data_IF_375342684088
#
_entry.id   IF_375342684088
#
_cell.length_a   1.000
_cell.length_b   1.000
_cell.length_c   1.000
_cell.angle_alpha   90.00
_cell.angle_beta   90.00
_cell.angle_gamma   90.00
#
_symmetry.space_group_name_H-M   'P 1'
#
loop_
_entity.id
_entity.type
_entity.pdbx_description
1 polymer ?
#
# COMPACT_ATOMS: atom_id res chain seq x y z
N UNK A 1 -5.38 -0.52 -26.95
CA UNK A 1 -4.27 -0.64 -25.49
C UNK A 1 -3.24 0.52 -25.59
N UNK A 2 -2.65 0.96 -27.05
CA UNK A 2 -1.45 1.67 -27.02
C UNK A 2 -2.00 2.46 -26.44
N UNK A 3 -3.09 3.15 -26.04
CA UNK A 3 -3.43 5.08 -25.69
C UNK A 3 -3.02 4.73 -24.32
N UNK A 4 -3.46 4.11 -23.59
CA UNK A 4 -3.48 4.03 -22.12
C UNK A 4 -2.07 3.19 -21.62
N UNK A 5 -1.50 2.82 -22.56
CA UNK A 5 0.27 2.46 -21.72
C UNK A 5 0.95 3.62 -22.34
N UNK A 6 0.42 5.29 -23.42
CA UNK A 6 1.16 6.13 -23.41
C UNK A 6 0.89 7.13 -22.30
N UNK A 7 -0.44 7.17 -21.78
CA UNK A 7 -0.72 7.87 -20.59
C UNK A 7 -0.25 7.69 -19.37
N UNK A 8 0.12 6.69 -19.09
CA UNK A 8 0.39 6.26 -17.77
C UNK A 8 1.93 6.27 -18.30
N UNK A 9 2.97 6.12 -19.30
CA UNK A 9 4.64 7.11 -19.32
C UNK A 9 4.39 8.31 -19.32
N UNK A 10 3.67 9.07 -19.93
CA UNK A 10 3.49 10.68 -19.78
C UNK A 10 3.08 11.16 -18.24
N UNK A 11 1.83 10.43 -17.22
CA UNK A 11 2.20 10.87 -16.27
C UNK A 11 3.17 10.76 -15.17
N UNK A 12 3.74 10.23 -14.79
CA UNK A 12 5.16 9.75 -14.71
C UNK A 12 5.76 11.38 -14.57
N UNK A 13 6.34 11.75 -16.28
CA UNK A 13 6.90 12.41 -16.34
C UNK A 13 6.38 13.79 -15.98
N UNK A 14 4.95 13.91 -15.86
CA UNK A 14 4.47 15.42 -15.77
C UNK A 14 4.55 15.73 -14.02
N UNK A 15 4.61 14.72 -13.01
CA UNK A 15 4.61 14.58 -11.55
C UNK A 15 3.14 14.58 -10.82
N UNK A 16 2.45 14.38 -12.07
CA UNK A 16 1.18 13.81 -11.31
C UNK A 16 0.35 12.76 -11.28
N UNK A 17 -0.12 12.34 -10.40
CA UNK A 17 -0.77 11.19 -10.17
C UNK A 17 -2.12 10.63 -11.22
N UNK A 18 -1.37 9.49 -11.97
CA UNK A 18 -2.74 9.08 -12.42
C UNK A 18 -4.05 8.83 -11.80
N UNK A 19 -5.33 9.00 -12.47
CA UNK A 19 -6.35 9.21 -11.27
C UNK A 19 -6.51 7.85 -11.28
N UNK A 20 -7.25 7.45 -9.97
CA UNK A 20 -8.02 6.41 -9.39
C UNK A 20 -8.70 5.65 -10.07
N UNK A 21 -8.96 5.35 -11.50
CA UNK A 21 -9.93 4.58 -11.69
C UNK A 21 -10.79 3.37 -11.47
N UNK A 22 -9.60 2.69 -10.38
CA UNK A 22 -10.42 1.47 -10.00
C UNK A 22 -11.42 1.77 -9.13
N UNK A 23 -12.41 0.86 -9.23
CA UNK A 23 -14.03 0.70 -8.07
C UNK A 23 -13.04 0.55 -6.75
N UNK A 24 -12.46 -0.44 -6.25
CA UNK A 24 -11.30 -0.40 -5.11
C UNK A 24 -10.07 -0.72 -5.43
N UNK A 25 -9.62 0.09 -4.64
CA UNK A 25 -8.30 -0.02 -4.65
C UNK A 25 -7.05 0.37 -3.50
N UNK A 26 -6.08 -0.63 -3.12
CA UNK A 26 -5.42 -0.52 -1.99
C UNK A 26 -3.71 -0.28 -2.46
N UNK A 27 -3.53 0.50 -2.00
CA UNK A 27 -2.05 0.89 -2.00
C UNK A 27 -1.26 0.56 -0.22
N UNK A 28 -0.37 -0.45 -0.83
CA UNK A 28 0.71 -0.41 0.54
C UNK A 28 1.75 -0.07 0.39
N UNK A 29 2.29 1.01 1.17
CA UNK A 29 3.52 2.00 1.18
C UNK A 29 4.51 0.95 2.38
N UNK A 30 5.26 0.72 1.38
CA UNK A 30 6.37 -0.25 1.67
C UNK A 30 7.82 0.28 1.69
N UNK A 31 8.84 0.00 2.37
CA UNK A 31 10.36 0.52 2.42
C UNK A 31 10.96 -1.23 2.20
N UNK A 32 12.02 -0.93 1.29
CA UNK A 32 13.33 -1.65 0.89
C UNK A 32 14.18 -2.19 1.90
N UNK A 33 14.08 -1.11 2.69
CA UNK A 33 15.47 -0.84 4.35
C UNK A 33 14.66 -1.21 5.04
N UNK A 34 13.34 -1.12 5.73
CA UNK A 34 12.56 -1.18 6.87
C UNK A 34 11.94 -2.64 6.90
N UNK A 35 12.86 -3.10 7.98
CA UNK A 35 12.52 -4.80 8.26
C UNK A 35 11.06 -5.01 9.04
N UNK A 36 10.01 -4.12 8.92
CA UNK A 36 8.85 -4.15 9.25
C UNK A 36 8.00 -4.62 8.13
N UNK A 37 8.72 -3.59 7.01
CA UNK A 37 7.83 -4.08 5.71
C UNK A 37 7.83 -5.35 5.23
N UNK A 38 9.29 -5.62 5.23
CA UNK A 38 10.10 -6.94 4.63
C UNK A 38 9.01 -8.01 5.43
N UNK A 39 8.86 -8.03 6.59
CA UNK A 39 8.13 -9.20 7.50
C UNK A 39 7.01 -8.83 7.36
N UNK A 40 6.12 -8.17 7.11
CA UNK A 40 4.85 -8.24 6.43
C UNK A 40 4.60 -8.79 4.75
N UNK A 41 5.48 -8.97 4.17
CA UNK A 41 5.33 -9.18 2.77
C UNK A 41 4.39 -10.18 2.46
N UNK A 42 4.75 -11.76 3.35
CA UNK A 42 3.77 -12.60 2.76
C UNK A 42 2.84 -12.21 3.25
N UNK A 43 1.94 -11.67 4.43
CA UNK A 43 0.36 -11.11 4.42
C UNK A 43 0.04 -10.20 3.57
N UNK A 44 0.82 -9.22 3.11
CA UNK A 44 0.82 -8.40 2.58
C UNK A 44 -0.02 -8.81 0.83
N UNK A 45 0.72 -10.25 0.35
CA UNK A 45 0.79 -11.13 -0.65
C UNK A 45 -0.53 -11.79 -0.45
N UNK A 46 -1.13 -12.67 0.54
CA UNK A 46 -2.04 -13.57 0.96
C UNK A 46 -3.48 -12.49 0.63
N UNK A 47 -3.23 -10.90 0.64
CA UNK A 47 -4.40 -10.74 0.83
C UNK A 47 -4.50 -9.87 -0.35
N UNK A 48 -3.16 -9.77 -1.04
CA UNK A 48 -3.68 -9.31 -2.84
C UNK A 48 -3.99 -10.17 -3.40
N UNK A 49 -3.53 -11.89 -3.18
CA UNK A 49 -4.20 -13.01 -3.59
C UNK A 49 -5.87 -13.57 -3.63
N UNK A 50 -6.27 -12.76 -2.35
CA UNK A 50 -7.34 -13.07 -1.43
C UNK A 50 -8.76 -12.19 -2.08
N UNK A 51 -8.64 -10.95 -2.00
CA UNK A 51 -9.02 -9.88 -2.67
C UNK A 51 -9.31 -9.85 -4.19
N UNK A 52 -7.75 -9.72 -4.63
CA UNK A 52 -7.74 -9.35 -6.56
C UNK A 52 -9.11 -10.05 -7.26
N UNK A 53 -9.02 -11.56 -6.43
CA UNK A 53 -10.50 -12.56 -7.02
C UNK A 53 -11.58 -11.71 -7.02
N UNK A 54 -12.15 -10.69 -6.16
CA UNK A 54 -12.99 -9.84 -5.76
C UNK A 54 -12.55 -8.54 -6.38
N UNK A 55 -12.39 -8.03 -7.92
CA UNK A 55 -12.40 -6.98 -7.90
C UNK A 55 -11.56 -5.50 -7.32
N UNK A 56 -10.36 -5.94 -6.06
CA UNK A 56 -9.80 -5.27 -5.60
C UNK A 56 -8.47 -5.18 -5.96
N UNK A 57 -8.08 -3.98 -6.75
CA UNK A 57 -6.70 -3.40 -7.11
C UNK A 57 -5.26 -3.31 -6.14
N UNK A 58 -4.64 -3.92 -6.51
CA UNK A 58 -3.34 -3.83 -5.43
C UNK A 58 -2.10 -2.95 -6.07
N UNK A 59 -1.65 -2.15 -5.73
CA UNK A 59 0.30 -1.61 -5.69
C UNK A 59 0.53 -1.12 -4.87
N UNK A 60 1.95 -1.76 -4.29
CA UNK A 60 3.08 -1.16 -3.44
C UNK A 60 4.03 0.22 -3.82
N UNK A 61 3.45 0.95 -2.82
CA UNK A 61 4.35 2.28 -3.55
C UNK A 61 5.70 2.46 -2.12
N UNK A 62 6.96 2.94 -2.75
CA UNK A 62 7.90 2.97 -2.57
C UNK A 62 8.39 4.57 -2.34
N UNK A 63 7.64 4.88 -1.11
CA UNK A 63 8.12 6.19 -0.71
C UNK A 63 9.87 6.78 -0.69
N UNK A 64 10.64 6.11 -0.78
CA UNK A 64 12.04 6.82 -0.82
C UNK A 64 12.78 7.08 -1.90
N UNK A 65 13.09 8.37 -1.35
CA UNK A 65 13.47 9.15 -2.76
C UNK A 65 14.56 8.87 -3.59
N UNK A 66 15.17 7.78 -3.28
CA UNK A 66 16.39 7.19 -4.04
C UNK A 66 16.14 5.94 -4.78
N UNK A 67 14.95 5.89 -4.37
CA UNK A 67 14.51 4.46 -4.83
C UNK A 67 14.43 4.15 -6.39
N UNK A 68 15.27 3.10 -6.92
CA UNK A 68 14.92 2.86 -8.70
C UNK A 68 14.47 1.55 -8.81
N UNK A 69 13.77 1.92 -10.03
CA UNK A 69 12.77 0.95 -10.22
C UNK A 69 13.81 -0.68 -10.53
N UNK A 70 14.69 -1.01 -10.67
CA UNK A 70 15.90 -1.76 -10.14
C UNK A 70 15.66 -2.34 -8.58
N UNK A 71 15.64 -1.77 -8.31
CA UNK A 71 15.87 -1.36 -6.38
C UNK A 71 14.45 -2.66 -6.26
N UNK A 72 13.52 -2.27 -6.59
CA UNK A 72 11.96 -2.39 -6.67
C UNK A 72 11.41 -3.55 -6.83
N UNK A 73 12.06 -3.98 -8.28
CA UNK A 73 12.37 -5.30 -8.71
C UNK A 73 13.01 -6.29 -8.30
N UNK A 74 14.22 -5.52 -7.57
CA UNK A 74 14.90 -6.90 -6.67
C UNK A 74 13.54 -7.04 -5.25
N UNK A 75 13.72 -5.85 -4.79
CA UNK A 75 12.76 -6.28 -3.45
C UNK A 75 11.65 -7.29 -3.74
N UNK A 76 10.85 -6.75 -4.80
CA UNK A 76 9.88 -7.76 -5.33
C UNK A 76 9.98 -9.37 -4.96
N UNK A 77 11.28 -9.65 -6.19
CA UNK A 77 11.42 -10.88 -6.27
C UNK A 77 11.92 -11.53 -4.64
N UNK A 78 13.01 -11.03 -3.93
CA UNK A 78 13.41 -11.16 -2.83
C UNK A 78 11.81 -11.15 -2.04
N UNK A 79 11.10 -10.86 -1.70
CA UNK A 79 10.25 -11.10 -0.84
C UNK A 79 8.83 -11.43 -1.24
N UNK A 80 9.07 -12.09 -2.41
CA UNK A 80 7.48 -12.92 -3.07
C UNK A 80 6.66 -12.27 -3.45
N UNK A 81 6.68 -11.14 -3.91
CA UNK A 81 5.63 -10.10 -4.39
C UNK A 81 5.20 -10.05 -5.85
N UNK A 82 4.12 -10.42 -5.93
CA UNK A 82 3.55 -10.47 -7.18
C UNK A 82 2.69 -9.47 -7.70
N UNK A 83 2.62 -8.62 -6.51
CA UNK A 83 2.22 -6.97 -6.79
C UNK A 83 2.87 -6.54 -7.36
N UNK A 84 2.20 -5.26 -8.52
CA UNK A 84 2.93 -4.35 -8.83
C UNK A 84 3.79 -3.53 -7.72
N UNK A 85 5.16 -2.61 -8.58
CA UNK A 85 5.43 -1.60 -7.50
C UNK A 85 5.38 -0.76 -8.79
N UNK A 86 5.26 0.76 -7.68
CA UNK A 86 5.42 1.88 -7.82
C UNK A 86 6.36 2.75 -7.25
N UNK A 87 7.75 3.92 -7.54
CA UNK A 87 8.19 4.64 -6.89
C UNK A 87 7.34 6.07 -6.67
N UNK A 88 7.36 6.69 -5.61
CA UNK A 88 6.74 7.86 -5.17
C UNK A 88 7.54 8.76 -4.58
N UNK A 89 9.07 9.23 -4.92
CA UNK A 89 10.05 9.61 -4.65
C UNK A 89 9.40 11.41 -4.37
N UNK A 90 8.48 11.85 -5.21
CA UNK A 90 7.87 12.91 -4.75
C UNK A 90 6.56 13.25 -3.39
N UNK A 91 6.46 12.03 -3.08
CA UNK A 91 5.38 11.94 -2.22
C UNK A 91 3.72 12.61 -2.67
N UNK A 92 3.39 11.85 -3.70
CA UNK A 92 2.21 12.61 -4.31
C UNK A 92 1.40 10.99 -3.65
N UNK A 93 1.76 9.48 -4.03
CA UNK A 93 0.74 8.87 -3.23
C UNK A 93 0.65 8.97 -1.60
N UNK A 94 1.69 9.70 -1.37
CA UNK A 94 1.90 9.84 0.39
C UNK A 94 0.91 10.63 0.73
N UNK A 95 1.12 12.09 0.13
CA UNK A 95 -0.04 12.99 0.89
C UNK A 95 -1.31 12.42 0.33
N UNK A 96 -1.91 11.71 -0.49
CA UNK A 96 -2.73 11.51 -1.56
C UNK A 96 -3.40 10.61 -0.43
N UNK A 97 -2.35 9.22 0.38
CA UNK A 97 -3.17 8.60 1.59
C UNK A 97 -3.44 9.02 2.30
N UNK A 98 -2.27 10.14 2.83
CA UNK A 98 -1.88 11.10 4.38
C UNK A 98 -1.48 9.51 5.26
N UNK A 99 -0.34 9.11 4.49
CA UNK A 99 0.30 7.75 5.76
C UNK A 99 1.48 8.29 6.08
N UNK A 100 2.13 8.31 7.02
CA UNK A 100 3.39 8.37 7.59
C UNK A 100 4.28 7.18 8.11
N UNK A 101 3.84 6.24 7.87
CA UNK A 101 5.09 5.09 8.34
C UNK A 101 5.04 3.91 7.07
N UNK A 102 5.69 3.18 7.36
CA UNK A 102 5.91 1.90 6.55
C UNK A 102 5.89 0.80 7.47
N UNK A 103 5.73 -0.33 7.24
CA UNK A 103 4.24 -0.22 6.08
C UNK A 103 3.11 0.12 6.95
N UNK A 104 2.16 0.84 5.99
CA UNK A 104 1.03 1.49 6.34
C UNK A 104 -0.08 1.29 4.83
N UNK A 105 -1.55 1.05 4.84
CA UNK A 105 -1.97 0.22 3.88
C UNK A 105 -3.41 1.62 3.73
N UNK A 106 -3.46 1.84 2.39
CA UNK A 106 -4.70 3.06 2.19
C UNK A 106 -5.75 1.96 0.98
N UNK A 107 -6.90 2.42 1.76
CA UNK A 107 -8.02 1.58 0.59
C UNK A 107 -8.47 2.75 -0.11
N UNK A 108 -9.28 3.13 -1.09
CA UNK A 108 -9.96 4.20 -1.39
C UNK A 108 -11.03 3.15 -2.50
N UNK A 109 -11.84 3.91 -2.42
CA UNK A 109 -13.33 3.45 -2.83
C UNK A 109 -13.75 4.99 -3.81
N UNK A 110 -13.79 4.17 -4.97
CA UNK A 110 -13.72 5.88 -6.19
C UNK A 110 -12.98 6.73 -6.14
N UNK A 111 -11.53 6.67 -5.92
CA UNK A 111 -10.63 7.12 -5.63
C UNK A 111 -11.34 8.38 -4.40
N UNK A 112 -12.13 7.87 -3.80
CA UNK A 112 -12.20 8.94 -2.31
C UNK A 112 -11.17 7.46 -1.43
N UNK A 113 -10.47 8.25 -0.24
CA UNK A 113 -9.69 7.73 0.60
C UNK A 113 -10.89 7.31 2.00
N UNK A 114 -10.89 5.74 1.88
CA UNK A 114 -11.94 5.31 3.16
C UNK A 114 -11.38 4.58 4.39
N UNK A 115 -10.29 4.13 4.15
CA UNK A 115 -9.17 3.25 5.16
C UNK A 115 -8.13 4.08 4.57
N UNK A 116 -6.91 4.04 6.06
CA UNK A 116 -5.60 4.31 6.05
C UNK A 116 -5.09 3.17 7.45
N UNK A 117 -4.14 2.58 7.87
CA UNK A 117 -3.41 2.47 8.96
C UNK A 117 -3.03 0.99 8.72
N UNK A 118 -3.14 0.40 9.83
CA UNK A 118 -2.05 -0.59 10.22
C UNK A 118 -2.79 -2.04 8.74
N UNK A 119 -1.89 -2.92 8.54
CA UNK A 119 -2.58 -4.11 7.90
C UNK A 119 -3.14 -5.05 9.08
N UNK A 120 -2.62 -5.41 9.87
CA UNK A 120 -3.07 -6.23 11.27
C UNK A 120 -2.68 -5.84 12.49
N UNK A 121 -3.01 -6.79 13.57
CA UNK A 121 -2.11 -6.05 14.61
C UNK A 121 -0.89 -7.01 15.23
N UNK A 122 -0.35 -8.11 14.14
CA UNK A 122 0.76 -8.25 14.66
C UNK A 122 1.81 -7.35 15.22
N UNK A 123 1.99 -6.58 14.93
CA UNK A 123 3.19 -5.52 15.40
C UNK A 123 2.34 -4.92 16.29
N UNK A 124 2.83 -4.35 17.85
CA UNK A 124 2.72 -3.56 18.77
C UNK A 124 3.70 -2.60 18.60
N UNK A 125 4.19 -2.94 18.45
CA UNK A 125 5.56 -1.77 18.62
C UNK A 125 7.38 -2.46 17.51
N UNK A 126 7.76 -1.92 17.48
CA UNK A 126 8.96 -2.37 16.83
C UNK A 126 9.48 -3.33 16.81
N UNK A 127 9.96 -2.96 18.40
CA UNK A 127 10.19 -4.12 19.36
C UNK A 127 9.34 -5.17 19.82
N UNK A 128 8.11 -5.38 19.81
CA UNK A 128 7.05 -6.25 20.56
C UNK A 128 6.14 -6.88 19.22
N UNK A 129 6.00 -8.14 18.44
CA UNK A 129 5.27 -8.76 17.83
C UNK A 129 4.55 -9.70 18.18
N UNK A 130 3.44 -10.24 18.23
CA UNK A 130 2.51 -11.09 17.99
C UNK A 130 3.03 -12.29 17.34
N UNK A 131 2.60 -13.74 18.03
CA UNK A 131 2.97 -14.95 17.05
C UNK A 131 1.78 -14.92 16.66
N UNK A 132 0.44 -14.37 16.64
CA UNK A 132 -0.43 -14.38 15.39
C UNK A 132 -0.92 -13.41 15.85
N UNK A 133 -1.59 -12.21 14.62
CA UNK A 133 -2.56 -11.42 14.86
C UNK A 133 -3.84 -11.76 15.16
N UNK A 134 -4.90 -11.18 15.91
CA UNK A 134 -5.94 -11.48 16.61
C UNK A 134 -7.06 -10.24 15.59
N UNK A 135 -6.82 -8.97 14.90
CA UNK A 135 -7.42 -8.44 14.73
C UNK A 135 -7.16 -7.62 12.87
N UNK A 136 -7.51 -8.14 12.04
CA UNK A 136 -7.11 -7.70 10.45
C UNK A 136 -7.78 -6.82 10.04
N UNK A 137 -6.80 -5.23 10.23
CA UNK A 137 -8.40 -4.37 10.08
C UNK A 137 -8.14 -3.98 8.33
N UNK A 138 -6.98 -4.29 7.47
CA UNK A 138 -7.41 -3.37 6.51
C UNK A 138 -8.61 -4.87 5.35
N UNK A 139 -8.80 -6.32 6.14
CA UNK A 139 -9.33 -7.50 5.69
C UNK A 139 -10.43 -7.33 5.97
N UNK A 140 -10.57 -6.77 7.37
CA UNK A 140 -12.01 -6.20 8.08
C UNK A 140 -12.65 -4.52 6.98
N UNK A 141 -11.74 -3.75 6.32
CA UNK A 141 -12.30 -2.65 6.11
C UNK A 141 -12.54 -2.64 4.63
N UNK A 142 -12.25 -3.90 3.79
CA UNK A 142 -11.99 -4.23 2.85
C UNK A 142 -13.66 -5.43 2.87
N UNK A 143 -13.36 -6.14 3.57
CA UNK A 143 -14.73 -6.88 3.58
C UNK A 143 -16.09 -6.13 3.75
N UNK A 144 -15.74 -5.06 4.43
CA UNK A 144 -16.91 -3.76 4.80
C UNK A 144 -17.34 -3.43 3.31
N UNK A 145 -16.33 -2.37 2.86
CA UNK A 145 -16.30 -1.66 1.45
C UNK A 145 -17.04 -3.25 0.29
N UNK A 146 -16.76 -4.15 0.37
CA UNK A 146 -17.20 -5.26 -0.99
C UNK A 146 -18.46 -5.97 -0.51
N UNK A 147 -19.17 -5.37 0.97
CA UNK A 147 -20.55 -5.77 1.26
C UNK A 147 -21.26 -4.31 0.73
N UNK A 148 -20.61 -3.26 0.66
CA UNK A 148 -21.33 -1.89 0.29
C UNK A 148 -21.47 -0.95 1.46
N UNK A 149 -20.66 -1.42 2.67
CA UNK A 149 -20.97 -0.79 3.93
C UNK A 149 -19.37 0.20 4.14
N UNK A 150 -19.59 1.19 5.19
CA UNK A 150 -18.64 2.12 5.48
C UNK A 150 -17.80 1.15 6.44
N UNK A 151 -16.35 1.03 6.24
CA UNK A 151 -15.16 0.86 7.42
C UNK A 151 -15.18 1.17 8.75
N UNK A 152 -15.68 0.02 9.63
CA UNK A 152 -15.85 0.71 11.56
C UNK A 152 -14.80 1.26 11.68
N UNK A 153 -13.67 1.05 11.78
CA UNK A 153 -12.37 1.87 11.76
C UNK A 153 -12.48 2.66 10.29
N UNK A 154 -11.63 4.23 10.16
CA UNK A 154 -11.50 4.82 8.98
C UNK A 154 -10.19 4.90 9.26
N UNK A 155 -9.09 5.06 10.35
CA UNK A 155 -8.15 4.89 10.77
C UNK A 155 -7.73 4.29 11.66
N UNK A 156 -6.56 3.18 11.67
CA UNK A 156 -5.96 2.76 12.72
C UNK A 156 -4.48 3.22 13.02
N UNK A 157 -3.92 2.88 14.19
CA UNK A 157 -2.29 3.38 13.86
C UNK A 157 -1.04 1.83 13.43
N UNK A 158 -0.44 2.38 12.58
CA UNK A 158 0.60 1.40 11.93
C UNK A 158 1.95 1.64 12.87
N UNK A 159 2.40 0.42 12.93
CA UNK A 159 3.68 0.17 13.77
C UNK A 159 4.40 0.08 12.61
N UNK A 160 5.63 1.08 12.26
CA UNK A 160 6.77 0.90 11.24
C UNK A 160 7.91 1.98 11.15
N UNK A 161 8.34 2.55 10.35
CA UNK A 161 9.83 2.99 10.24
C UNK A 161 8.90 4.73 9.31
N UNK A 162 9.50 5.55 9.98
CA UNK A 162 9.05 6.93 9.57
C UNK A 162 9.12 6.88 8.08
N UNK A 163 7.99 7.73 7.37
CA UNK A 163 8.44 7.97 6.30
C UNK A 163 9.00 9.83 6.27
N UNK A 164 10.01 9.31 6.24
CA UNK A 164 10.96 10.88 5.80
C UNK A 164 10.25 12.00 5.31
N UNK A 165 10.05 13.71 5.93
CA UNK A 165 9.60 14.52 4.86
C UNK A 165 10.61 14.73 3.90
N UNK A 166 9.93 15.32 2.74
CA UNK A 166 11.05 15.91 1.26
C UNK A 166 11.42 16.99 2.01
N UNK A 167 12.78 16.85 2.21
CA UNK A 167 13.64 18.14 2.05
C UNK A 167 13.55 19.51 0.85
#
# INVERSE_FOLDING_TARGET
MIALLVASFLAMQTGELPPFNESVLVLFFVRTDCPVSNRYAPEIQRIAQRFHKQGVTFELVYPEAGVTEESIERHRREYGYTITGVADPKHLYVARARVHVTPEAALFLRGRLVYRGRIDNQYVSVAQVRSTPSVHDLEDALAAVLAGHDPRARRTEAVGCAIEPLR
#
